data_IF_310254485284
#
_entry.id   IF_310254485284
#
_cell.length_a   1.000
_cell.length_b   1.000
_cell.length_c   1.000
_cell.angle_alpha   90.00
_cell.angle_beta   90.00
_cell.angle_gamma   90.00
#
_symmetry.space_group_name_H-M   'P 1'
#
loop_
_entity.id
_entity.type
_entity.pdbx_description
1 polymer ?
#
# COMPACT_ATOMS: atom_id res chain seq x y z
N UNK A 1 -7.35 18.94 3.13
CA UNK A 1 -6.82 17.60 3.90
C UNK A 1 -7.18 16.26 3.02
N UNK A 2 -8.81 16.34 2.20
CA UNK A 2 -8.35 15.47 1.30
C UNK A 2 -7.84 14.91 0.27
N UNK A 3 -7.27 16.59 -0.49
CA UNK A 3 -6.17 16.46 -1.19
C UNK A 3 -4.72 16.20 -0.80
N UNK A 4 -4.41 15.93 0.40
CA UNK A 4 -3.14 15.83 1.19
C UNK A 4 -3.23 14.14 1.36
N UNK A 5 -4.30 13.67 1.97
CA UNK A 5 -4.25 12.06 1.67
C UNK A 5 -4.48 11.71 0.59
N UNK A 6 -4.90 11.83 -0.74
CA UNK A 6 -5.03 11.77 -2.08
C UNK A 6 -3.68 11.70 -2.55
N UNK A 7 -2.59 12.85 -2.02
CA UNK A 7 -1.35 13.09 -3.06
C UNK A 7 -0.40 11.73 -2.66
N UNK A 8 -0.68 11.36 -0.53
CA UNK A 8 0.03 10.54 -0.04
C UNK A 8 -0.55 8.65 -1.01
N UNK A 9 -1.64 8.50 -1.43
CA UNK A 9 -2.13 7.34 -2.01
C UNK A 9 -1.75 7.26 -3.08
N UNK A 10 -1.25 8.17 -3.97
CA UNK A 10 -0.56 8.47 -5.10
C UNK A 10 0.85 8.34 -5.00
N UNK A 11 1.16 8.53 -4.05
CA UNK A 11 3.13 8.56 -4.14
C UNK A 11 2.98 7.02 -3.62
N UNK A 12 2.15 6.65 -2.18
CA UNK A 12 2.22 5.31 -2.15
C UNK A 12 1.91 4.10 -2.96
N UNK A 13 0.77 4.62 -3.84
CA UNK A 13 0.75 2.91 -4.76
C UNK A 13 1.51 3.62 -6.02
N UNK A 14 2.39 4.16 -6.60
CA UNK A 14 3.39 4.63 -7.33
C UNK A 14 4.23 4.17 -6.64
N UNK A 15 4.97 4.05 -5.43
CA UNK A 15 6.10 3.04 -4.81
C UNK A 15 5.83 1.64 -4.64
N UNK A 16 4.68 1.29 -4.95
CA UNK A 16 4.56 -0.71 -4.45
C UNK A 16 4.39 -0.62 -5.68
N UNK A 17 4.18 -0.25 -7.38
CA UNK A 17 4.12 -0.44 -8.72
C UNK A 17 5.96 -0.85 -8.67
N UNK A 18 7.05 0.44 -8.46
CA UNK A 18 8.16 0.67 -8.69
C UNK A 18 8.87 -0.57 -8.18
N UNK A 19 8.34 -0.96 -6.75
CA UNK A 19 8.84 -1.92 -5.77
C UNK A 19 9.28 -2.66 -6.27
N UNK A 20 7.96 -3.35 -7.12
CA UNK A 20 7.22 -4.63 -7.46
C UNK A 20 7.94 -4.58 -8.69
N UNK A 21 7.90 -3.76 -10.01
CA UNK A 21 8.78 -4.09 -10.76
C UNK A 21 10.28 -4.37 -10.82
N UNK A 22 11.06 -3.42 -9.90
CA UNK A 22 12.47 -3.62 -9.76
C UNK A 22 12.59 -4.68 -9.33
N UNK A 23 11.94 -5.52 -7.97
CA UNK A 23 12.11 -6.61 -7.78
C UNK A 23 12.19 -7.73 -8.45
N UNK A 24 11.43 -7.49 -9.16
CA UNK A 24 10.70 -8.96 -10.09
C UNK A 24 12.09 -8.52 -11.57
N UNK A 25 12.42 -7.73 -11.85
CA UNK A 25 13.58 -6.87 -12.91
C UNK A 25 15.00 -7.50 -12.42
N UNK A 26 14.97 -7.86 -11.07
CA UNK A 26 16.62 -8.12 -10.39
C UNK A 26 16.04 -9.79 -9.85
N UNK A 27 15.38 -9.93 -10.32
CA UNK A 27 15.05 -11.86 -9.77
C UNK A 27 15.37 -11.44 -8.33
N UNK A 28 14.97 -10.68 -7.26
CA UNK A 28 15.00 -10.73 -6.25
C UNK A 28 13.86 -10.87 -5.52
N UNK A 29 13.35 -12.06 -5.74
CA UNK A 29 11.97 -12.86 -5.22
C UNK A 29 12.07 -13.98 -5.55
N UNK A 30 12.76 -15.00 -4.22
CA UNK A 30 13.38 -15.89 -4.48
C UNK A 30 12.26 -16.96 -3.75
N UNK A 31 11.08 -16.44 -3.21
CA UNK A 31 9.49 -16.79 -3.19
C UNK A 31 9.34 -17.79 -4.70
N UNK A 32 9.29 -16.63 -5.95
CA UNK A 32 9.03 -17.51 -7.24
C UNK A 32 9.48 -18.66 -7.55
N UNK A 33 10.49 -19.40 -6.76
CA UNK A 33 10.66 -20.63 -7.05
C UNK A 33 10.21 -21.87 -6.17
N UNK A 34 10.26 -21.01 -4.85
CA UNK A 34 10.15 -22.13 -3.47
C UNK A 34 8.23 -22.02 -3.02
N UNK A 35 7.40 -20.82 -3.50
CA UNK A 35 6.22 -20.56 -3.16
C UNK A 35 5.70 -19.46 -4.39
N UNK A 36 5.32 -20.18 -5.56
CA UNK A 36 5.28 -19.80 -6.48
C UNK A 36 3.76 -18.91 -6.36
N UNK A 37 2.86 -19.95 -5.85
CA UNK A 37 1.09 -19.38 -6.01
C UNK A 37 1.39 -18.72 -4.41
N UNK A 38 1.94 -18.46 -3.77
CA UNK A 38 1.39 -18.17 -2.17
C UNK A 38 2.24 -16.38 -2.71
N UNK A 39 3.29 -16.37 -3.46
CA UNK A 39 3.78 -14.95 -3.78
C UNK A 39 3.19 -14.58 -4.71
N UNK A 40 2.79 -15.26 -6.03
CA UNK A 40 1.72 -14.30 -6.32
C UNK A 40 0.46 -13.67 -6.61
N UNK A 41 -0.12 -14.70 -5.54
CA UNK A 41 -1.12 -14.30 -5.12
C UNK A 41 -1.01 -12.95 -4.10
N UNK A 42 0.21 -12.64 -3.49
CA UNK A 42 0.31 -11.87 -2.14
C UNK A 42 0.90 -10.07 -3.15
N UNK A 43 1.82 -10.45 -4.52
CA UNK A 43 2.09 -9.53 -5.71
C UNK A 43 0.90 -9.13 -6.20
N UNK A 44 -0.32 -9.96 -6.76
CA UNK A 44 -1.38 -9.86 -7.45
C UNK A 44 -2.42 -8.92 -6.36
N UNK A 45 -2.62 -9.13 -5.14
CA UNK A 45 -3.19 -8.26 -3.88
C UNK A 45 -2.40 -6.94 -3.39
N UNK A 46 -1.37 -6.90 -3.78
CA UNK A 46 -0.32 -5.57 -3.77
C UNK A 46 -0.94 -4.65 -4.70
N UNK A 47 -0.83 -5.11 -5.96
CA UNK A 47 -1.04 -4.27 -7.01
C UNK A 47 -2.29 -3.62 -7.11
N UNK A 48 -3.13 -4.65 -6.83
CA UNK A 48 -4.54 -4.10 -6.68
C UNK A 48 -5.12 -3.07 -5.43
N UNK A 49 -4.52 -2.91 -4.50
CA UNK A 49 -4.35 -2.48 -3.68
C UNK A 49 -3.77 -1.18 -4.60
N UNK A 50 -2.61 -1.43 -4.53
CA UNK A 50 -1.64 -0.03 -5.63
C UNK A 50 -2.89 0.82 -6.69
N UNK A 51 -3.45 0.27 -7.67
CA UNK A 51 -3.96 0.26 -8.59
C UNK A 51 -5.39 1.37 -7.84
N UNK A 52 -5.91 0.76 -6.76
CA UNK A 52 -6.98 1.22 -5.93
C UNK A 52 -6.66 2.63 -5.22
N UNK A 53 -5.44 2.51 -4.54
CA UNK A 53 -4.90 3.91 -4.01
C UNK A 53 -4.62 5.21 -5.42
N UNK A 54 -3.69 4.47 -6.37
CA UNK A 54 -3.84 5.22 -7.27
C UNK A 54 -5.66 5.67 -8.10
N UNK A 55 -6.14 5.01 -8.60
CA UNK A 55 -7.37 5.33 -8.61
C UNK A 55 -7.97 6.71 -7.67
N UNK A 56 -8.45 6.12 -6.14
CA UNK A 56 -8.79 6.66 -5.19
C UNK A 56 -8.13 8.50 -5.22
N UNK A 57 -6.98 8.28 -5.13
CA UNK A 57 -5.73 9.70 -5.25
C UNK A 57 -6.79 10.46 -6.31
N UNK A 58 -6.51 10.50 -7.60
CA UNK A 58 -6.62 10.59 -8.69
C UNK A 58 -8.30 10.91 -8.68
N UNK A 59 -9.36 10.23 -8.36
CA UNK A 59 -10.69 10.45 -8.73
C UNK A 59 -10.83 11.60 -7.44
N UNK A 60 -10.20 11.46 -6.13
CA UNK A 60 -10.42 12.75 -5.39
C UNK A 60 -9.96 14.06 -5.98
N UNK A 61 -8.93 14.14 -6.18
CA UNK A 61 -8.25 15.35 -7.12
C UNK A 61 -8.91 15.70 -7.51
N UNK A 62 -9.43 14.71 -8.71
CA UNK A 62 -10.20 15.43 -10.26
C UNK A 62 -11.80 16.13 -9.51
N UNK A 63 -11.85 15.46 -8.32
CA UNK A 63 -13.30 16.29 -7.73
C UNK A 63 -14.47 15.35 -7.96
N UNK A 64 -14.51 13.97 -8.32
CA UNK A 64 -15.22 13.17 -8.27
C UNK A 64 -16.28 12.71 -7.09
N UNK A 65 -16.89 12.88 -6.73
CA UNK A 65 -17.93 12.17 -5.66
C UNK A 65 -17.22 10.95 -4.98
N UNK A 66 -16.86 10.03 -6.35
CA UNK A 66 -16.79 8.60 -5.64
C UNK A 66 -15.54 8.05 -4.97
N UNK A 67 -14.64 9.20 -5.47
CA UNK A 67 -12.95 9.35 -5.26
C UNK A 67 -13.01 8.92 -3.70
N UNK A 68 -13.72 9.83 -2.77
CA UNK A 68 -13.13 9.58 -1.37
C UNK A 68 -13.91 7.86 -0.50
N UNK A 69 -14.48 7.30 -1.44
CA UNK A 69 -14.80 6.36 -1.07
C UNK A 69 -14.32 4.91 -1.51
N UNK A 70 -13.07 5.62 -2.50
CA UNK A 70 -12.39 4.11 -3.78
C UNK A 70 -11.33 4.91 -2.67
N UNK A 71 -11.01 5.80 -1.93
CA UNK A 71 -9.59 6.45 -1.56
C UNK A 71 -9.41 5.10 -0.15
N UNK A 72 -10.72 5.35 0.65
CA UNK A 72 -10.95 5.12 2.19
C UNK A 72 -10.86 3.44 1.59
N UNK A 73 -11.26 2.77 0.82
CA UNK A 73 -11.13 1.33 0.12
C UNK A 73 -9.34 1.02 -0.03
N UNK A 74 -8.95 2.20 -0.72
CA UNK A 74 -7.22 1.91 -0.87
C UNK A 74 -6.80 1.82 0.55
N UNK A 75 -6.92 2.67 1.21
CA UNK A 75 -5.99 3.11 2.87
C UNK A 75 -5.98 1.72 3.49
N UNK A 76 -7.49 1.15 3.58
CA UNK A 76 -7.92 0.04 4.21
C UNK A 76 -7.36 -1.27 4.13
N UNK A 77 -6.95 -1.36 2.80
CA UNK A 77 -6.04 -2.56 2.12
C UNK A 77 -4.89 -2.09 2.50
N UNK A 78 -4.07 -0.95 2.48
CA UNK A 78 -2.91 -0.59 2.74
C UNK A 78 -2.56 -0.79 4.47
N UNK A 79 -3.69 -0.52 5.18
CA UNK A 79 -3.34 -1.00 6.49
C UNK A 79 -3.25 -2.64 6.86
N UNK A 80 -4.00 -3.19 6.07
CA UNK A 80 -3.82 -4.51 5.97
C UNK A 80 -2.40 -5.07 5.82
N UNK A 81 -1.68 -4.64 4.51
CA UNK A 81 -0.45 -4.88 4.06
C UNK A 81 0.70 -4.14 4.95
N UNK A 82 0.15 -3.51 5.77
CA UNK A 82 1.38 -2.75 6.17
C UNK A 82 1.39 -3.85 7.90
N UNK A 83 0.46 -4.67 8.18
CA UNK A 83 0.57 -4.78 9.65
C UNK A 83 1.52 -6.20 8.67
N UNK A 84 0.73 -6.78 7.70
CA UNK A 84 1.54 -7.91 7.33
C UNK A 84 2.96 -8.09 6.77
N UNK A 85 3.04 -7.32 6.39
CA UNK A 85 5.06 -6.85 5.81
C UNK A 85 5.64 -6.28 6.74
N UNK A 86 4.88 -6.20 8.12
CA UNK A 86 6.49 -5.74 9.33
C UNK A 86 6.23 -6.98 9.63
N UNK A 87 5.01 -8.37 9.95
CA UNK A 87 5.26 -9.36 10.70
C UNK A 87 6.29 -10.16 9.85
N UNK A 88 6.21 -9.97 8.48
CA UNK A 88 7.28 -10.60 7.78
C UNK A 88 8.61 -10.28 7.59
N UNK A 89 9.14 -9.09 7.69
CA UNK A 89 10.05 -8.56 8.24
C UNK A 89 10.54 -8.43 9.96
N UNK A 90 9.88 -8.60 10.83
CA UNK A 90 9.64 -9.03 12.28
C UNK A 90 10.61 -9.90 12.80
N UNK A 91 10.03 -11.36 11.54
CA UNK A 91 10.25 -12.55 11.19
C UNK A 91 11.54 -12.69 11.32
N UNK A 92 11.95 -12.03 10.28
CA UNK A 92 13.43 -12.12 9.61
C UNK A 92 14.19 -11.63 10.95
N UNK A 93 13.62 -10.44 11.31
CA UNK A 93 14.14 -9.77 12.78
C UNK A 93 15.23 -8.50 12.03
N UNK A 94 14.64 -8.04 10.80
CA UNK A 94 14.97 -6.73 10.44
C UNK A 94 14.01 -5.66 10.77
N UNK A 95 15.14 -5.05 11.83
CA UNK A 95 14.07 -3.76 12.23
C UNK A 95 14.05 -2.74 11.31
N UNK A 96 15.08 -2.46 10.78
CA UNK A 96 14.63 -1.17 9.82
C UNK A 96 13.03 -0.83 9.13
N UNK A 97 12.88 -1.69 8.29
CA UNK A 97 11.80 -2.06 7.99
C UNK A 97 10.52 -2.13 8.67
N UNK A 98 10.62 -2.66 9.67
CA UNK A 98 9.97 -2.97 10.80
C UNK A 98 9.36 -1.59 11.64
N UNK A 99 9.97 -0.52 11.56
CA UNK A 99 9.88 0.48 11.94
C UNK A 99 9.32 1.50 11.10
N UNK A 100 10.15 1.35 9.58
CA UNK A 100 9.30 2.42 8.67
C UNK A 100 7.63 1.58 8.29
N UNK A 101 7.03 0.44 8.37
CA UNK A 101 5.93 0.18 8.29
C UNK A 101 5.38 0.47 9.65
N UNK A 102 5.74 0.67 10.95
CA UNK A 102 4.98 1.05 12.03
C UNK A 102 4.78 2.73 11.63
N UNK A 103 5.62 3.64 11.02
CA UNK A 103 5.58 4.73 10.61
C UNK A 103 4.46 4.63 9.43
N UNK A 104 4.20 4.04 9.03
CA UNK A 104 3.69 4.11 7.86
C UNK A 104 2.29 3.60 8.28
N UNK A 105 1.71 2.48 9.06
CA UNK A 105 0.47 2.47 9.87
C UNK A 105 -0.12 3.51 10.36
N UNK A 106 1.11 4.33 11.07
CA UNK A 106 0.24 5.36 12.09
C UNK A 106 -0.42 6.57 11.51
N UNK A 107 0.54 6.70 10.11
CA UNK A 107 0.35 8.14 9.16
C UNK A 107 -1.33 6.93 7.90
N UNK A 108 -0.83 6.38 7.62
CA UNK A 108 -1.97 5.49 6.89
C UNK A 108 -3.44 5.56 7.89
N UNK A 109 -3.29 5.19 8.92
CA UNK A 109 -4.55 5.03 10.45
C UNK A 109 -4.94 6.75 10.55
N UNK A 110 -3.99 7.66 10.76
CA UNK A 110 -4.78 9.27 10.77
C UNK A 110 -5.41 9.40 9.30
N UNK A 111 -4.88 9.25 8.25
CA UNK A 111 -5.03 9.33 7.13
C UNK A 111 -6.48 9.08 6.82
N UNK A 112 -6.73 7.82 6.83
CA UNK A 112 -8.07 6.63 7.14
C UNK A 112 -9.10 7.66 7.68
N UNK A 113 -8.61 8.04 9.35
CA UNK A 113 -9.67 8.64 10.40
C UNK A 113 -10.19 10.14 9.59
N UNK A 114 -9.08 10.86 9.16
CA UNK A 114 -9.48 11.85 8.74
C UNK A 114 -10.26 12.18 7.36
N UNK A 115 -10.42 11.09 6.54
CA UNK A 115 -11.53 10.93 5.72
C UNK A 115 -12.58 10.52 6.54
N UNK A 116 -13.03 9.61 7.31
CA UNK A 116 -14.15 9.16 7.92
C UNK A 116 -15.41 10.86 8.93
N UNK A 117 -14.12 10.74 9.77
CA UNK A 117 -14.40 12.26 10.04
C UNK A 117 -14.43 13.58 9.46
N UNK A 118 -14.35 13.59 8.38
CA UNK A 118 -14.09 14.65 7.35
C UNK A 118 -15.19 14.73 6.25
#
# INVERSE_FOLDING_TARGET
>A
MQSIVAGYAIVVGLLIFAMWAVSLARHQVPELATKPWEIRTHITAELIMAVTMLGGGVTSLAGIVEGRSILLLGLGMTLYSIVNSAGYYLQRRQMPPVVMFGVLLIVTALAAGNLISG
#
